data_IF_361739434505
#
_entry.id   IF_361739434505
#
_cell.length_a   1.000
_cell.length_b   1.000
_cell.length_c   1.000
_cell.angle_alpha   90.00
_cell.angle_beta   90.00
_cell.angle_gamma   90.00
#
_symmetry.space_group_name_H-M   'P 1'
#
loop_
_entity.id
_entity.type
_entity.pdbx_description
1 polymer ?
#
# COMPACT_ATOMS: atom_id res chain seq x y z
N UNK A 1 53.26 -8.21 -66.02
CA UNK A 1 51.91 -8.35 -66.01
C UNK A 1 51.56 -9.15 -64.94
N UNK A 2 50.34 -8.20 -64.17
CA UNK A 2 50.06 -8.07 -62.76
C UNK A 2 48.90 -8.24 -63.04
N UNK A 3 47.86 -9.19 -62.64
CA UNK A 3 46.30 -9.43 -62.18
C UNK A 3 45.94 -8.23 -61.52
N UNK A 4 44.69 -8.17 -61.36
CA UNK A 4 43.87 -7.04 -60.81
C UNK A 4 43.22 -8.11 -59.95
N UNK A 5 43.20 -8.26 -58.60
CA UNK A 5 42.44 -9.40 -57.70
C UNK A 5 41.22 -7.92 -57.50
N UNK A 6 40.14 -9.04 -57.76
CA UNK A 6 38.54 -8.53 -57.68
C UNK A 6 38.23 -8.30 -56.15
N UNK A 7 38.14 -7.31 -55.69
CA UNK A 7 37.78 -7.19 -54.21
C UNK A 7 36.02 -7.69 -54.40
N UNK A 8 35.52 -8.64 -53.77
CA UNK A 8 34.24 -9.45 -53.66
C UNK A 8 33.77 -8.53 -52.14
N UNK A 9 33.07 -7.34 -52.83
CA UNK A 9 32.33 -6.23 -51.58
C UNK A 9 30.98 -7.12 -51.12
N UNK A 10 31.21 -7.81 -50.04
CA UNK A 10 29.87 -8.79 -49.45
C UNK A 10 29.45 -7.64 -48.73
N UNK A 11 28.87 -6.92 -48.97
CA UNK A 11 28.08 -6.16 -47.31
C UNK A 11 26.94 -7.10 -46.91
N UNK A 12 27.43 -7.59 -46.03
CA UNK A 12 26.58 -7.95 -44.48
C UNK A 12 25.29 -6.86 -44.15
N UNK A 13 23.89 -7.20 -44.89
CA UNK A 13 23.04 -7.15 -44.40
C UNK A 13 22.90 -6.97 -43.52
N UNK A 14 23.16 -6.86 -42.30
CA UNK A 14 22.97 -6.63 -40.43
C UNK A 14 21.07 -6.58 -41.04
N UNK A 15 20.09 -7.71 -40.57
CA UNK A 15 19.09 -7.19 -40.86
C UNK A 15 18.68 -6.60 -39.25
N UNK A 16 18.77 -5.22 -39.08
CA UNK A 16 18.22 -4.64 -38.07
C UNK A 16 16.83 -5.04 -37.62
N UNK A 17 16.38 -5.55 -37.14
CA UNK A 17 15.07 -6.72 -36.20
C UNK A 17 14.34 -4.96 -35.85
N UNK A 18 13.21 -4.62 -36.34
CA UNK A 18 12.50 -3.50 -35.89
C UNK A 18 12.41 -4.06 -34.65
N UNK A 19 12.64 -2.85 -33.49
CA UNK A 19 12.56 -2.80 -32.39
C UNK A 19 10.92 -2.47 -31.80
N UNK A 20 10.25 -3.85 -31.89
CA UNK A 20 9.30 -4.49 -31.39
C UNK A 20 9.67 -4.32 -29.89
N UNK A 21 8.21 -3.56 -29.41
CA UNK A 21 8.98 -3.65 -27.93
C UNK A 21 8.85 -5.17 -27.24
N UNK A 22 9.99 -5.31 -26.42
CA UNK A 22 10.24 -6.50 -26.41
C UNK A 22 9.08 -7.44 -25.51
N UNK A 23 8.80 -8.44 -26.65
CA UNK A 23 7.57 -9.44 -25.69
C UNK A 23 7.29 -8.91 -23.98
N UNK A 24 9.08 -9.01 -23.61
CA UNK A 24 9.33 -9.33 -22.17
C UNK A 24 8.69 -8.48 -21.90
N UNK A 25 8.89 -7.02 -22.12
CA UNK A 25 8.20 -5.60 -21.98
C UNK A 25 6.88 -5.31 -22.00
N UNK A 26 5.89 -6.30 -22.93
CA UNK A 26 4.75 -6.09 -22.95
C UNK A 26 3.86 -6.91 -22.02
N UNK A 27 4.82 -8.38 -21.56
CA UNK A 27 4.26 -9.39 -21.02
C UNK A 27 3.98 -8.43 -19.18
N UNK A 28 5.39 -7.77 -18.99
CA UNK A 28 5.62 -7.21 -16.88
C UNK A 28 4.94 -6.00 -17.42
N UNK A 29 4.15 -5.04 -18.53
CA UNK A 29 3.01 -4.09 -17.77
C UNK A 29 1.95 -4.34 -18.34
N UNK A 30 1.26 -6.00 -18.95
CA UNK A 30 0.34 -6.26 -18.87
C UNK A 30 -0.02 -7.06 -17.43
N UNK A 31 0.93 -7.71 -16.90
CA UNK A 31 0.60 -8.24 -16.24
C UNK A 31 0.61 -7.68 -15.13
N UNK A 32 1.53 -6.30 -14.95
CA UNK A 32 1.27 -4.95 -13.85
C UNK A 32 0.01 -4.32 -13.97
N UNK A 33 -0.65 -3.82 -14.85
CA UNK A 33 -2.02 -3.43 -15.35
C UNK A 33 -2.96 -4.47 -14.97
N UNK A 34 -2.79 -6.06 -15.14
CA UNK A 34 -3.42 -6.82 -14.49
C UNK A 34 -4.12 -6.59 -13.27
N UNK A 35 -2.64 -6.80 -12.06
CA UNK A 35 -2.53 -6.83 -11.09
C UNK A 35 -3.21 -5.49 -10.22
N UNK A 36 -2.40 -4.39 -10.71
CA UNK A 36 -3.42 -3.00 -10.32
C UNK A 36 -4.81 -2.85 -10.08
N UNK A 37 -5.52 -3.61 -11.34
CA UNK A 37 -6.42 -3.33 -11.61
C UNK A 37 -7.43 -4.31 -10.50
N UNK A 38 -6.94 -6.34 -10.75
CA UNK A 38 -7.44 -6.63 -9.63
C UNK A 38 -7.24 -6.53 -8.13
N UNK A 39 -6.48 -5.83 -7.82
CA UNK A 39 -6.08 -5.05 -6.13
C UNK A 39 -7.07 -4.08 -6.45
N UNK A 40 -7.03 -3.08 -7.35
CA UNK A 40 -8.08 -1.97 -6.80
C UNK A 40 -9.81 -2.61 -7.16
N UNK A 41 -10.18 -3.71 -7.74
CA UNK A 41 -11.38 -4.04 -7.55
C UNK A 41 -11.58 -5.04 -6.21
N UNK A 42 -10.81 -5.19 -5.87
CA UNK A 42 -11.18 -5.97 -4.35
C UNK A 42 -12.42 -5.44 -3.28
N UNK A 43 -12.42 -4.33 -3.37
CA UNK A 43 -13.55 -3.85 -2.76
C UNK A 43 -14.81 -4.04 -2.90
N UNK A 44 -15.18 -4.14 -4.21
CA UNK A 44 -16.03 -4.28 -5.22
C UNK A 44 -16.67 -5.21 -5.33
N UNK A 45 -15.94 -6.34 -4.91
CA UNK A 45 -16.27 -7.83 -5.04
C UNK A 45 -17.12 -7.82 -3.54
N UNK A 46 -17.18 -7.00 -2.65
CA UNK A 46 -18.00 -7.04 -1.74
C UNK A 46 -19.27 -7.04 -1.79
N UNK A 47 -19.70 -5.95 -3.03
CA UNK A 47 -21.14 -5.95 -3.81
C UNK A 47 -21.50 -7.53 -3.85
N UNK A 48 -21.06 -8.33 -3.75
CA UNK A 48 -21.29 -9.78 -4.54
C UNK A 48 -21.34 -10.39 -3.37
N UNK A 49 -21.19 -10.38 -1.85
CA UNK A 49 -21.98 -11.22 -0.97
C UNK A 49 -23.40 -11.40 -0.76
N UNK A 50 -23.71 -12.31 -0.12
CA UNK A 50 -25.47 -13.06 -0.04
C UNK A 50 -25.15 -11.39 1.60
N UNK A 51 -24.73 -10.77 2.20
CA UNK A 51 -24.88 -10.17 3.33
C UNK A 51 -25.21 -8.61 3.36
N UNK A 52 -26.44 -7.93 3.42
CA UNK A 52 -26.52 -7.04 2.84
C UNK A 52 -25.24 -5.82 4.10
N UNK A 53 -25.13 -6.30 4.85
CA UNK A 53 -23.96 -5.36 5.80
C UNK A 53 -22.60 -5.88 5.03
N UNK A 54 -22.39 -7.18 4.79
CA UNK A 54 -20.97 -7.16 3.91
C UNK A 54 -21.16 -6.31 2.65
N UNK A 55 -22.19 -5.91 2.02
CA UNK A 55 -21.82 -5.64 0.68
C UNK A 55 -21.56 -3.75 0.93
N UNK A 56 -22.44 -3.09 2.01
CA UNK A 56 -22.31 -1.89 1.83
C UNK A 56 -21.00 -1.74 2.66
N UNK A 57 -21.04 -2.69 3.97
CA UNK A 57 -19.61 -1.99 4.76
C UNK A 57 -18.64 -2.76 4.09
N UNK A 58 -18.46 -4.01 4.16
CA UNK A 58 -17.11 -4.22 3.11
C UNK A 58 -16.68 -3.52 1.83
N UNK A 59 -17.61 -2.90 0.97
CA UNK A 59 -17.43 -1.97 -0.10
C UNK A 59 -16.83 -0.39 0.36
N UNK A 60 -17.47 -0.07 1.93
CA UNK A 60 -17.37 1.29 2.36
C UNK A 60 -15.31 1.22 3.36
N UNK A 61 -15.38 0.52 3.82
CA UNK A 61 -14.71 0.46 4.53
C UNK A 61 -13.38 -0.66 3.62
N UNK A 62 -13.93 -1.46 2.90
CA UNK A 62 -13.24 -2.03 1.74
C UNK A 62 -12.10 -1.13 0.63
N UNK A 63 -12.97 -0.28 0.64
CA UNK A 63 -12.30 1.56 -0.27
C UNK A 63 -12.09 1.91 0.48
N UNK A 64 -12.20 2.78 1.71
CA UNK A 64 -11.17 3.39 2.60
C UNK A 64 -10.17 2.70 2.98
N UNK A 65 -9.99 1.31 3.28
CA UNK A 65 -8.53 1.09 4.04
C UNK A 65 -7.80 0.63 2.66
N UNK A 66 -8.26 0.15 1.48
CA UNK A 66 -7.87 0.22 0.19
C UNK A 66 -6.71 1.44 -0.16
N UNK A 67 -7.50 2.57 -0.39
CA UNK A 67 -7.42 4.59 -0.33
C UNK A 67 -5.92 4.60 0.31
N UNK A 68 -6.68 4.44 1.91
CA UNK A 68 -5.60 4.44 3.09
C UNK A 68 -4.26 3.47 2.88
N UNK A 69 -3.93 2.39 2.46
CA UNK A 69 -2.88 1.75 2.16
C UNK A 69 -2.16 2.04 1.19
N UNK A 70 -2.85 2.32 -0.20
CA UNK A 70 -1.81 2.43 -0.99
C UNK A 70 -1.23 4.52 -0.93
N UNK A 71 -1.59 5.18 -0.27
CA UNK A 71 -1.68 6.92 0.11
C UNK A 71 -0.22 6.35 1.07
N UNK A 72 -0.28 5.46 1.91
CA UNK A 72 0.44 5.50 3.43
C UNK A 72 1.48 4.56 2.05
N UNK A 73 1.24 3.67 1.52
CA UNK A 73 2.45 2.79 1.32
C UNK A 73 3.50 3.26 0.07
N UNK A 74 2.80 4.33 -0.67
CA UNK A 74 3.67 5.59 -1.33
C UNK A 74 4.46 6.17 -0.59
N UNK A 75 3.49 7.30 0.58
CA UNK A 75 4.42 8.06 1.49
C UNK A 75 5.43 7.53 1.87
N UNK A 76 4.78 6.16 3.15
CA UNK A 76 6.76 5.20 3.41
C UNK A 76 7.46 4.73 2.16
N UNK A 77 7.54 4.49 0.58
CA UNK A 77 8.30 4.28 -0.25
C UNK A 77 8.77 5.68 -0.82
N UNK A 78 8.78 7.07 -0.53
CA UNK A 78 9.14 8.26 -0.36
C UNK A 78 10.14 8.63 0.53
N UNK A 79 9.99 7.79 1.75
CA UNK A 79 10.74 8.29 2.73
C UNK A 79 12.12 7.30 2.96
N UNK A 80 12.28 6.40 1.54
CA UNK A 80 13.87 6.02 1.58
C UNK A 80 14.71 7.02 0.53
N UNK A 81 13.98 7.41 -0.15
CA UNK A 81 14.49 8.86 -1.08
C UNK A 81 14.87 9.75 -0.18
N UNK A 82 13.99 10.42 0.78
CA UNK A 82 13.93 11.51 1.28
C UNK A 82 15.47 11.29 2.76
N UNK A 83 15.22 10.17 3.44
CA UNK A 83 16.32 9.85 4.38
C UNK A 83 17.74 9.82 3.89
N UNK A 84 17.95 9.82 2.35
CA UNK A 84 18.78 10.12 1.50
C UNK A 84 18.83 12.01 1.44
N UNK A 85 18.55 12.66 1.71
CA UNK A 85 18.10 14.08 2.14
C UNK A 85 17.22 14.35 0.77
N UNK A 86 17.05 13.90 -0.22
CA UNK A 86 16.05 14.52 -1.21
C UNK A 86 15.16 15.08 -1.53
N UNK A 87 15.63 16.85 -1.53
CA UNK A 87 14.87 17.74 -1.28
C UNK A 87 14.29 17.81 -2.08
N UNK A 88 13.64 17.25 -3.01
CA UNK A 88 12.63 17.43 -4.65
C UNK A 88 11.34 16.84 -4.52
N UNK A 89 11.22 15.76 -3.20
CA UNK A 89 9.89 14.88 -2.83
C UNK A 89 9.39 16.00 -1.39
N UNK A 90 10.14 16.48 -0.58
CA UNK A 90 9.79 17.16 0.35
C UNK A 90 8.35 17.92 0.82
N UNK A 91 8.03 18.29 -0.30
CA UNK A 91 6.33 19.06 -0.77
C UNK A 91 6.00 18.20 -0.94
N UNK A 92 5.84 17.01 -1.82
CA UNK A 92 4.88 16.02 -2.21
C UNK A 92 4.68 14.82 -0.57
N UNK A 93 5.81 14.59 -0.12
CA UNK A 93 5.95 13.97 1.81
C UNK A 93 5.28 14.33 2.32
N UNK A 94 4.99 15.35 2.48
CA UNK A 94 4.18 16.47 3.17
C UNK A 94 2.65 16.64 2.85
N UNK A 95 2.49 16.96 1.94
CA UNK A 95 1.21 16.67 1.45
C UNK A 95 0.65 15.19 1.52
N UNK A 96 1.12 13.83 0.91
CA UNK A 96 0.99 12.56 1.24
C UNK A 96 0.50 12.11 2.65
N UNK A 97 1.87 12.88 3.45
CA UNK A 97 1.62 12.36 5.21
C UNK A 97 0.46 12.56 5.91
N UNK A 98 -0.07 14.03 5.28
CA UNK A 98 -1.30 14.56 5.96
C UNK A 98 -2.31 13.78 5.42
N UNK A 99 -2.55 13.61 4.26
CA UNK A 99 -3.76 12.24 3.48
C UNK A 99 -3.81 11.15 3.84
N UNK A 100 -2.54 10.48 4.33
CA UNK A 100 -2.45 9.31 4.99
C UNK A 100 -3.01 9.51 6.54
N UNK A 101 -2.98 10.11 6.92
CA UNK A 101 -3.44 10.70 8.49
C UNK A 101 -4.74 10.54 8.36
N UNK A 102 -5.37 11.52 7.40
CA UNK A 102 -7.13 11.77 6.80
C UNK A 102 -7.46 10.12 6.79
N UNK A 103 -6.54 9.47 5.51
CA UNK A 103 -7.27 8.31 5.43
C UNK A 103 -6.88 7.34 6.82
N UNK A 104 -6.17 7.35 7.41
CA UNK A 104 -5.79 6.13 8.20
C UNK A 104 -7.42 6.91 9.25
N UNK A 105 -7.82 7.88 9.51
CA UNK A 105 -8.58 8.08 10.30
C UNK A 105 -9.88 7.64 9.85
N UNK A 106 -10.21 7.71 8.98
CA UNK A 106 -11.17 7.56 8.13
C UNK A 106 -11.58 5.78 7.67
N UNK A 107 -10.25 5.30 7.65
CA UNK A 107 -10.47 3.84 7.50
C UNK A 107 -10.51 2.92 9.01
N UNK A 108 -9.87 3.72 10.17
CA UNK A 108 -10.08 3.65 11.57
C UNK A 108 -11.44 3.61 12.04
N UNK A 109 -12.53 4.80 11.53
CA UNK A 109 -13.59 4.89 11.99
C UNK A 109 -14.78 3.60 11.03
N UNK A 110 -14.37 3.84 9.99
CA UNK A 110 -15.09 2.68 9.20
C UNK A 110 -15.05 1.37 9.49
N UNK A 111 -13.80 1.13 9.86
CA UNK A 111 -13.14 -0.07 10.55
C UNK A 111 -13.88 -0.17 11.82
N UNK A 112 -13.87 0.11 12.86
CA UNK A 112 -14.57 0.34 14.64
C UNK A 112 -16.68 -0.29 13.60
N UNK A 113 -17.12 0.55 12.99
CA UNK A 113 -17.97 0.70 12.52
C UNK A 113 -18.53 -0.84 11.95
N UNK A 114 -17.88 -1.56 10.92
CA UNK A 114 -17.75 -3.06 10.49
C UNK A 114 -17.71 -3.83 11.33
N UNK A 115 -16.38 -3.40 12.54
CA UNK A 115 -16.25 -4.26 13.75
C UNK A 115 -17.34 -4.30 14.84
N UNK A 116 -18.52 -3.71 14.86
CA UNK A 116 -19.73 -3.86 15.73
C UNK A 116 -20.55 -4.76 15.34
N UNK A 117 -20.51 -5.25 14.00
CA UNK A 117 -21.28 -6.63 13.64
C UNK A 117 -20.31 -7.68 13.87
N UNK A 118 -18.78 -7.71 13.79
CA UNK A 118 -17.94 -8.84 14.28
C UNK A 118 -18.41 -8.74 16.23
N UNK A 119 -19.08 -7.99 16.78
CA UNK A 119 -18.64 -8.08 18.10
C UNK A 119 -19.90 -8.53 18.38
N UNK A 120 -21.04 -8.20 17.85
CA UNK A 120 -22.48 -8.53 18.15
C UNK A 120 -22.57 -9.99 18.77
N UNK A 121 -23.49 -9.90 20.19
CA UNK A 121 -23.44 -10.91 20.76
C UNK A 121 -24.00 -12.25 20.45
N UNK A 122 -24.92 -12.18 19.58
CA UNK A 122 -25.76 -13.21 18.73
C UNK A 122 -24.98 -13.12 17.32
N UNK A 123 -24.92 -14.20 16.63
CA UNK A 123 -24.62 -14.13 15.32
C UNK A 123 -23.42 -13.46 15.24
N UNK A 124 -22.19 -13.22 15.55
CA UNK A 124 -21.49 -12.21 15.70
C UNK A 124 -19.80 -13.28 15.36
N UNK A 125 -18.89 -12.75 14.42
CA UNK A 125 -18.13 -13.66 13.92
C UNK A 125 -17.19 -13.62 14.97
N UNK A 126 -16.95 -13.00 15.85
CA UNK A 126 -16.04 -12.88 17.12
C UNK A 126 -16.68 -14.04 18.09
N UNK A 127 -18.05 -14.51 18.04
CA UNK A 127 -18.10 -15.55 19.04
C UNK A 127 -18.33 -16.90 18.59
N UNK A 128 -18.42 -17.01 17.52
CA UNK A 128 -18.01 -18.10 16.40
C UNK A 128 -16.61 -18.50 16.57
N UNK A 129 -15.57 -17.63 16.39
CA UNK A 129 -13.86 -17.61 16.30
C UNK A 129 -13.80 -18.16 17.45
N UNK A 130 -14.05 -17.40 18.61
CA UNK A 130 -13.81 -18.01 19.97
C UNK A 130 -13.91 -19.26 20.54
N UNK A 131 -14.71 -19.92 20.01
CA UNK A 131 -15.32 -21.33 20.08
C UNK A 131 -15.11 -22.31 19.47
N UNK A 132 -14.33 -22.09 17.99
CA UNK A 132 -13.95 -22.91 17.30
C UNK A 132 -12.48 -22.83 17.02
N UNK A 133 -11.88 -21.49 16.96
CA UNK A 133 -10.52 -21.22 16.38
C UNK A 133 -10.12 -19.85 17.50
N UNK A 134 -10.03 -20.29 18.86
CA UNK A 134 -9.29 -19.71 19.64
C UNK A 134 -8.12 -18.76 19.61
N UNK A 135 -7.45 -19.63 19.48
CA UNK A 135 -5.59 -18.84 19.21
C UNK A 135 -6.11 -17.50 17.94
N UNK A 136 -6.51 -17.87 17.05
CA UNK A 136 -6.88 -17.32 15.76
C UNK A 136 -7.52 -15.68 16.17
N UNK A 137 -8.06 -15.81 17.13
CA UNK A 137 -8.69 -14.29 17.52
C UNK A 137 -7.74 -13.92 19.30
N UNK A 138 -6.65 -14.49 19.63
CA UNK A 138 -6.10 -13.81 20.69
C UNK A 138 -5.08 -13.60 19.64
N UNK A 139 -4.25 -14.37 19.12
CA UNK A 139 -3.11 -13.26 18.01
C UNK A 139 -3.32 -12.48 16.65
N UNK A 140 -4.51 -13.18 15.67
CA UNK A 140 -4.52 -12.84 14.67
C UNK A 140 -5.16 -10.79 14.85
N UNK A 141 -6.42 -11.23 15.79
CA UNK A 141 -7.39 -9.98 15.37
C UNK A 141 -6.43 -9.11 16.42
N UNK A 142 -6.12 -9.36 17.42
CA UNK A 142 -5.56 -8.53 18.28
C UNK A 142 -4.12 -7.77 17.59
N UNK A 143 -3.09 -8.99 17.04
CA UNK A 143 -2.51 -8.22 15.91
C UNK A 143 -2.86 -7.33 14.95
N UNK A 144 -4.11 -7.23 14.07
CA UNK A 144 -4.96 -6.44 13.38
C UNK A 144 -5.03 -5.43 13.97
N UNK A 145 -5.92 -5.65 15.07
CA UNK A 145 -6.32 -4.23 16.06
C UNK A 145 -5.31 -3.46 16.00
N UNK A 146 -4.20 -3.93 16.85
CA UNK A 146 -2.85 -2.82 16.98
C UNK A 146 -2.27 -2.49 16.01
N UNK A 147 -1.84 -3.11 14.64
CA UNK A 147 -1.30 -2.49 13.62
C UNK A 147 -2.02 -1.46 12.88
N UNK A 148 -3.11 -1.93 12.49
CA UNK A 148 -4.16 -0.84 12.08
C UNK A 148 -4.19 0.77 12.77
N UNK A 149 -4.22 0.53 14.40
CA UNK A 149 -4.25 1.74 15.37
C UNK A 149 -2.98 2.57 14.81
N UNK A 150 -1.48 1.95 15.10
CA UNK A 150 -0.30 2.67 15.07
C UNK A 150 -0.18 3.47 13.48
N UNK A 151 -1.41 3.54 12.56
CA UNK A 151 -1.08 4.10 11.81
C UNK A 151 -1.73 5.57 12.10
N UNK A 152 -2.33 5.54 12.14
CA UNK A 152 -2.87 6.88 12.58
C UNK A 152 -2.07 7.84 13.71
N UNK A 153 -1.16 7.42 14.80
CA UNK A 153 -0.42 8.27 15.80
C UNK A 153 1.01 8.55 14.61
N UNK A 154 1.19 7.53 14.17
CA UNK A 154 2.43 7.62 13.38
C UNK A 154 2.60 8.25 12.42
N UNK A 155 0.92 9.23 11.85
CA UNK A 155 0.95 9.85 10.42
C UNK A 155 0.71 11.16 11.21
N UNK A 156 0.19 11.40 12.37
CA UNK A 156 -0.08 12.59 12.80
C UNK A 156 1.06 13.48 13.27
N UNK A 157 2.19 12.22 13.65
CA UNK A 157 3.40 12.85 14.24
C UNK A 157 3.90 12.79 13.47
N UNK A 158 4.28 12.43 12.32
CA UNK A 158 5.00 12.86 11.12
C UNK A 158 4.99 13.64 10.39
N UNK A 159 3.16 14.00 9.96
CA UNK A 159 2.60 15.13 9.43
C UNK A 159 2.89 16.54 10.44
N UNK A 160 3.05 16.51 11.20
CA UNK A 160 3.64 17.48 12.47
C UNK A 160 4.58 17.59 12.43
N UNK A 161 5.36 16.67 12.46
CA UNK A 161 7.12 17.17 11.95
C UNK A 161 7.80 17.95 10.77
N UNK A 162 6.76 17.26 9.70
CA UNK A 162 7.41 17.26 8.24
C UNK A 162 6.89 19.02 7.90
N UNK A 163 5.85 19.84 8.56
CA UNK A 163 5.15 20.53 8.60
C UNK A 163 5.32 21.59 9.37
N UNK A 164 6.65 20.81 10.55
CA UNK A 164 6.94 22.40 11.55
C UNK A 164 8.47 22.46 11.20
N UNK A 165 9.41 22.01 10.40
CA UNK A 165 10.46 21.98 10.50
C UNK A 165 10.68 23.11 8.57
N UNK A 166 9.61 21.89 7.59
CA UNK A 166 9.01 22.43 6.78
C UNK A 166 10.74 21.96 6.06
N UNK A 167 11.32 22.90 5.18
CA UNK A 167 12.31 23.18 4.46
C UNK A 167 13.69 22.75 5.64
N UNK A 168 13.66 23.24 6.37
CA UNK A 168 14.89 22.73 7.38
C UNK A 168 14.89 21.81 8.26
N UNK A 169 14.15 20.58 7.97
CA UNK A 169 14.15 19.41 8.07
C UNK A 169 15.21 18.52 7.70
N UNK A 170 15.83 19.02 6.52
CA UNK A 170 16.96 18.96 5.67
C UNK A 170 18.53 19.23 5.97
N UNK A 171 18.46 20.49 6.75
CA UNK A 171 19.65 21.08 7.20
C UNK A 171 20.57 20.00 8.37
N UNK A 172 21.71 19.96 8.03
CA UNK A 172 22.64 18.75 8.83
C UNK A 172 22.30 19.02 9.99
N UNK A 173 21.87 19.79 11.31
CA UNK A 173 21.62 19.81 12.60
C UNK A 173 20.28 19.09 13.20
N UNK A 174 19.26 19.21 11.76
CA UNK A 174 17.82 18.31 12.16
C UNK A 174 18.15 16.56 11.16
N UNK A 175 19.33 16.50 10.64
CA UNK A 175 19.32 14.76 10.67
C UNK A 175 18.82 13.77 11.51
N UNK A 176 18.84 13.92 12.94
CA UNK A 176 18.22 13.07 13.65
C UNK A 176 17.18 13.00 13.57
N UNK A 177 15.88 13.90 13.46
CA UNK A 177 14.83 14.36 13.04
C UNK A 177 14.02 13.89 12.03
N UNK A 178 15.01 14.18 10.62
CA UNK A 178 14.79 13.40 9.10
C UNK A 178 15.49 11.65 9.60
N UNK A 179 15.88 11.39 9.86
CA UNK A 179 16.31 10.01 10.10
C UNK A 179 14.95 9.49 10.99
N UNK A 180 14.13 9.78 12.17
CA UNK A 180 13.22 9.66 13.30
C UNK A 180 11.82 9.38 11.93
N UNK A 181 11.68 10.59 11.35
CA UNK A 181 10.38 10.38 10.53
C UNK A 181 10.49 9.96 9.68
N UNK A 182 11.67 9.60 8.82
CA UNK A 182 11.93 8.91 7.64
C UNK A 182 11.50 7.45 8.15
N UNK A 183 12.29 6.72 9.17
CA UNK A 183 11.72 5.32 9.56
C UNK A 183 10.33 5.38 10.35
N UNK A 184 9.37 6.26 10.49
CA UNK A 184 8.41 6.56 11.04
C UNK A 184 7.24 6.20 9.88
N UNK A 185 7.78 6.49 8.84
CA UNK A 185 6.65 6.74 7.73
C UNK A 185 7.11 5.23 7.08
N UNK A 186 8.26 4.54 6.78
CA UNK A 186 8.36 3.41 6.93
C UNK A 186 7.75 2.50 7.69
N UNK A 187 7.65 2.65 8.90
CA UNK A 187 6.94 1.75 9.85
C UNK A 187 5.50 2.18 9.77
N UNK A 188 5.28 3.09 9.71
CA UNK A 188 3.65 3.44 9.11
C UNK A 188 2.98 2.65 7.89
N UNK A 189 4.07 2.07 6.55
CA UNK A 189 3.91 1.35 5.47
C UNK A 189 3.58 0.58 6.01
N UNK A 190 5.22 -0.62 6.64
CA UNK A 190 4.53 -1.62 7.14
C UNK A 190 3.31 -2.46 7.66
N UNK A 191 2.74 -1.03 9.08
CA UNK A 191 1.63 -1.38 9.64
C UNK A 191 0.32 -1.40 8.76
N UNK A 192 0.32 -0.52 7.81
CA UNK A 192 -0.97 -0.02 6.71
C UNK A 192 -0.77 -1.45 5.88
N UNK A 193 0.28 -2.03 5.47
CA UNK A 193 0.18 -3.74 4.57
C UNK A 193 -0.39 -4.55 5.73
N UNK A 194 0.05 -4.56 6.59
CA UNK A 194 -0.28 -5.37 7.81
C UNK A 194 -1.09 -5.63 7.97
N UNK A 195 -2.11 -4.26 8.51
CA UNK A 195 -3.43 -4.06 8.79
C UNK A 195 -3.70 -4.67 7.78
N UNK A 196 -4.14 -3.96 6.23
CA UNK A 196 -4.86 -4.25 4.56
C UNK A 196 -4.65 -5.70 4.84
N UNK A 197 -3.78 -6.50 4.88
CA UNK A 197 -3.54 -8.31 4.70
C UNK A 197 -4.06 -8.85 5.94
N UNK A 198 -4.12 -8.80 6.73
CA UNK A 198 -4.59 -9.16 8.47
C UNK A 198 -6.19 -9.08 8.13
N UNK A 199 -6.48 -7.47 7.56
CA UNK A 199 -7.88 -7.37 7.52
C UNK A 199 -8.94 -7.99 6.47
N UNK A 200 -7.82 -8.36 5.10
CA UNK A 200 -8.70 -9.03 3.99
C UNK A 200 -9.15 -10.82 4.42
N UNK A 201 -8.09 -11.20 5.20
CA UNK A 201 -8.52 -12.37 5.81
C UNK A 201 -9.74 -12.79 7.13
N UNK A 202 -9.83 -11.21 7.64
CA UNK A 202 -10.68 -11.05 9.00
C UNK A 202 -12.03 -11.18 8.40
N UNK A 203 -12.44 -9.83 6.83
CA UNK A 203 -13.39 -10.04 6.14
C UNK A 203 -13.75 -11.65 5.45
N UNK A 204 -12.90 -12.54 5.57
CA UNK A 204 -13.90 -14.14 4.57
C UNK A 204 -14.20 -14.71 6.04
N UNK A 205 -13.69 -14.85 6.71
CA UNK A 205 -13.64 -15.46 8.29
C UNK A 205 -14.92 -15.58 9.07
N UNK A 206 -15.95 -16.56 8.97
CA UNK A 206 -17.56 -16.84 8.79
C UNK A 206 -18.35 -15.63 9.09
N UNK A 207 -18.38 -15.28 7.58
CA UNK A 207 -19.86 -14.56 6.67
C UNK A 207 -20.02 -13.17 7.84
N UNK A 208 -19.55 -12.36 8.01
CA UNK A 208 -19.80 -10.98 8.26
C UNK A 208 -20.98 -10.19 7.53
#
# INVERSE_FOLDING_TARGET
MVQPSIESNTSTHTSTFPRSIDIATVCVYGIGILSAGLFLFLPVVSLLSPSPWQRTMGAIHGSAAMLAVLVIAYAGHLAFPLLRGSAKILPQVRTLTFWSSCLAFLAIVSGNWAYMRYRAPLGGARAWIRENTPLVHYLFMEYHEFTVLFTLPLGVACTWVLWKYGDSILEKKNRPVLAATSIALMAMMFFALGGFISGLNVAKTHGL
#
